data_IF_754770417967
#
_entry.id   IF_754770417967
#
_cell.length_a   1.000
_cell.length_b   1.000
_cell.length_c   1.000
_cell.angle_alpha   90.00
_cell.angle_beta   90.00
_cell.angle_gamma   90.00
#
_symmetry.space_group_name_H-M   'P 1'
#
loop_
_entity.id
_entity.type
_entity.pdbx_description
1 polymer ?
#
# COMPACT_ATOMS: atom_id res chain seq x y z
N UNK A 1 -52.63 18.01 16.80
CA UNK A 1 -51.59 17.46 16.58
C UNK A 1 -50.36 17.75 16.99
N UNK A 2 -50.02 17.23 18.02
CA UNK A 2 -48.51 17.87 18.82
C UNK A 2 -47.41 16.92 17.45
N UNK A 3 -46.47 18.11 17.27
CA UNK A 3 -45.66 17.85 15.91
C UNK A 3 -44.24 16.99 16.99
N UNK A 4 -44.24 17.46 18.32
CA UNK A 4 -43.11 16.65 19.26
C UNK A 4 -43.24 15.41 19.50
N UNK A 5 -44.44 14.58 19.22
CA UNK A 5 -44.63 13.36 19.00
C UNK A 5 -43.56 12.40 18.03
N UNK A 6 -43.59 13.07 16.98
CA UNK A 6 -43.22 12.38 16.01
C UNK A 6 -41.20 12.35 15.82
N UNK A 7 -40.72 13.55 16.18
CA UNK A 7 -39.14 13.99 16.53
C UNK A 7 -38.52 12.80 17.46
N UNK A 8 -39.30 12.52 18.52
CA UNK A 8 -38.78 11.88 19.75
C UNK A 8 -39.14 10.26 19.06
N UNK A 9 -39.81 9.68 18.07
CA UNK A 9 -39.60 8.92 17.46
C UNK A 9 -38.57 8.46 16.40
N UNK A 10 -38.55 9.39 15.88
CA UNK A 10 -37.28 9.05 15.07
C UNK A 10 -36.34 9.27 15.87
N UNK A 11 -35.79 9.83 16.76
CA UNK A 11 -34.36 10.58 17.67
C UNK A 11 -34.65 8.60 18.25
N UNK A 12 -35.54 8.24 18.86
CA UNK A 12 -35.79 6.75 19.52
C UNK A 12 -35.05 5.82 18.47
N UNK A 13 -35.82 5.62 17.16
CA UNK A 13 -35.61 4.74 16.14
C UNK A 13 -33.39 4.98 15.50
N UNK A 14 -33.32 6.25 15.50
CA UNK A 14 -32.11 6.47 15.19
C UNK A 14 -30.85 6.51 16.35
N UNK A 15 -31.78 6.46 17.71
CA UNK A 15 -30.56 5.77 18.99
C UNK A 15 -30.84 4.31 18.36
N UNK A 16 -31.67 3.65 18.74
CA UNK A 16 -32.06 1.81 18.50
C UNK A 16 -31.24 1.56 16.88
N UNK A 17 -30.79 2.42 16.25
CA UNK A 17 -30.12 1.74 14.89
C UNK A 17 -28.65 2.41 14.61
N UNK A 18 -28.30 2.85 15.72
CA UNK A 18 -27.22 3.24 16.56
C UNK A 18 -26.52 1.82 17.21
N UNK A 19 -27.62 1.44 17.95
CA UNK A 19 -27.28 0.59 18.98
C UNK A 19 -26.95 -1.14 18.72
N UNK A 20 -28.17 -1.05 17.27
CA UNK A 20 -27.37 -2.54 16.42
C UNK A 20 -26.08 -2.24 15.69
N UNK A 21 -25.85 -1.26 15.15
CA UNK A 21 -24.69 -1.06 14.77
C UNK A 21 -23.66 -1.38 15.57
N UNK A 22 -24.03 -0.95 16.89
CA UNK A 22 -23.08 -0.91 18.38
C UNK A 22 -22.39 -2.62 18.86
N UNK A 23 -23.19 -3.79 18.29
CA UNK A 23 -23.24 -4.90 18.35
C UNK A 23 -22.26 -5.60 17.87
N UNK A 24 -21.56 -5.51 16.70
CA UNK A 24 -20.39 -5.88 16.00
C UNK A 24 -19.39 -5.99 16.88
N UNK A 25 -17.89 -6.68 16.88
CA UNK A 25 -17.12 -6.95 17.14
C UNK A 25 -16.34 -6.03 16.21
N UNK A 26 -14.86 -5.34 16.49
CA UNK A 26 -14.39 -4.35 16.28
C UNK A 26 -13.83 -4.99 14.71
N UNK A 27 -13.69 -6.14 14.53
CA UNK A 27 -13.06 -6.95 13.96
C UNK A 27 -13.81 -7.82 12.45
N UNK A 28 -14.91 -7.08 13.01
CA UNK A 28 -16.03 -7.66 12.11
C UNK A 28 -16.61 -6.00 11.41
N UNK A 29 -16.42 -4.76 11.88
CA UNK A 29 -16.90 -3.68 11.25
C UNK A 29 -16.90 -3.64 10.08
N UNK A 30 -18.07 -2.92 9.53
CA UNK A 30 -18.68 -3.42 7.56
C UNK A 30 -17.88 -2.26 6.81
N UNK A 31 -16.35 -1.56 7.58
CA UNK A 31 -16.02 -0.81 6.67
C UNK A 31 -14.48 -1.13 6.53
N UNK A 32 -14.10 -2.13 6.85
CA UNK A 32 -13.18 -3.33 6.83
C UNK A 32 -12.93 -4.10 5.32
N UNK A 33 -11.44 -4.01 4.81
CA UNK A 33 -11.88 -4.80 3.89
C UNK A 33 -11.96 -6.13 4.04
N UNK A 34 -12.76 -7.11 3.26
CA UNK A 34 -12.87 -8.26 3.56
C UNK A 34 -11.60 -9.14 3.53
N UNK A 35 -11.46 -10.53 4.24
CA UNK A 35 -10.38 -11.70 4.57
C UNK A 35 -11.33 -12.65 4.14
N UNK A 36 -9.99 -13.97 3.64
CA UNK A 36 -10.87 -15.24 3.86
C UNK A 36 -10.56 -15.88 5.16
N UNK A 37 -11.82 -16.17 5.93
CA UNK A 37 -12.27 -16.02 7.02
C UNK A 37 -11.92 -17.90 7.07
N UNK A 38 -11.14 -18.55 8.38
CA UNK A 38 -11.09 -19.97 8.23
C UNK A 38 -11.79 -20.40 9.58
N UNK A 39 -11.34 -21.57 10.03
CA UNK A 39 -12.09 -22.03 11.44
C UNK A 39 -11.28 -21.34 12.51
N UNK A 40 -11.53 -21.05 13.46
CA UNK A 40 -11.01 -20.46 14.57
C UNK A 40 -10.12 -21.35 15.38
N UNK A 41 -9.48 -21.69 16.24
CA UNK A 41 -8.65 -22.48 16.91
C UNK A 41 -9.20 -22.38 18.43
N UNK A 42 -8.97 -23.35 19.17
CA UNK A 42 -10.27 -23.30 20.51
C UNK A 42 -8.98 -22.77 21.26
N UNK A 43 -9.05 -21.99 21.84
CA UNK A 43 -8.97 -21.23 23.51
C UNK A 43 -9.31 -19.76 23.61
N UNK A 44 -8.59 -19.59 24.65
CA UNK A 44 -9.26 -18.18 25.35
C UNK A 44 -8.72 -16.87 24.70
N UNK A 45 -9.15 -15.77 24.62
CA UNK A 45 -9.00 -14.83 23.55
C UNK A 45 -6.99 -14.26 24.30
N UNK A 46 -6.34 -13.48 23.89
CA UNK A 46 -5.01 -12.97 23.59
C UNK A 46 -5.34 -11.55 24.11
N UNK A 47 -5.13 -11.49 25.63
CA UNK A 47 -4.71 -10.26 26.25
C UNK A 47 -3.44 -9.39 25.89
N UNK A 48 -3.52 -8.02 25.14
CA UNK A 48 -2.79 -7.73 24.68
C UNK A 48 -2.30 -5.94 25.40
N UNK A 49 -3.57 -5.86 25.80
CA UNK A 49 -3.63 -4.23 27.01
C UNK A 49 -4.74 -4.93 27.55
N UNK A 50 -4.18 -4.67 29.48
CA UNK A 50 -5.71 -4.80 30.18
C UNK A 50 -5.57 -3.54 30.93
N UNK A 51 -6.52 -2.81 30.88
CA UNK A 51 -6.74 -1.57 32.16
C UNK A 51 -5.79 -0.66 32.10
N UNK A 52 -5.42 -0.45 30.70
CA UNK A 52 -4.27 0.25 30.14
C UNK A 52 -3.10 0.27 30.26
N UNK A 53 -2.98 -1.07 30.62
CA UNK A 53 -1.37 -1.36 31.18
C UNK A 53 -0.88 -2.93 29.82
N UNK A 54 0.06 -2.82 29.28
CA UNK A 54 0.78 -3.63 28.44
C UNK A 54 0.42 -5.08 29.41
N UNK A 55 0.16 -6.25 28.20
CA UNK A 55 -0.26 -7.45 28.99
C UNK A 55 0.69 -8.37 27.67
N UNK A 56 0.78 -7.91 26.73
CA UNK A 56 1.91 -8.64 25.76
C UNK A 56 2.88 -7.93 25.18
N UNK A 57 3.74 -8.94 24.86
CA UNK A 57 5.16 -8.03 24.09
C UNK A 57 4.84 -8.60 22.68
N UNK A 58 5.85 -7.39 21.57
CA UNK A 58 5.91 -7.68 20.02
C UNK A 58 7.12 -8.19 20.15
N UNK A 59 7.16 -9.43 19.29
CA UNK A 59 8.20 -10.40 19.24
C UNK A 59 7.90 -10.16 17.45
N UNK A 60 9.29 -9.80 17.46
CA UNK A 60 9.81 -9.80 15.51
C UNK A 60 10.91 -10.39 15.76
N UNK A 61 10.13 -11.32 14.55
CA UNK A 61 11.02 -12.81 14.46
C UNK A 61 11.15 -12.65 12.98
N UNK A 62 11.29 -11.71 11.92
CA UNK A 62 11.09 -11.64 11.07
C UNK A 62 12.71 -11.07 11.44
N UNK A 63 14.03 -11.91 10.66
CA UNK A 63 15.78 -11.43 11.16
C UNK A 63 15.97 -10.49 10.05
N UNK A 64 14.87 -10.09 9.17
CA UNK A 64 15.64 -8.96 8.19
C UNK A 64 13.82 -8.01 7.66
N UNK A 65 13.16 -7.18 8.65
CA UNK A 65 12.52 -6.65 8.40
C UNK A 65 12.18 -5.64 7.46
N UNK A 66 11.06 -5.48 6.56
CA UNK A 66 11.19 -4.77 5.52
C UNK A 66 11.14 -3.04 5.67
N UNK A 67 11.50 -2.21 5.02
CA UNK A 67 11.37 -0.80 5.45
C UNK A 67 9.76 -0.56 5.88
N UNK A 68 9.16 -1.23 5.07
CA UNK A 68 7.46 -0.48 5.49
C UNK A 68 6.91 -1.39 6.27
N UNK A 69 7.68 -2.75 6.81
CA UNK A 69 7.42 -3.56 7.87
C UNK A 69 8.15 -2.49 8.92
N UNK A 70 8.89 -2.12 9.48
CA UNK A 70 9.65 -1.48 10.31
C UNK A 70 8.96 -0.33 10.33
N UNK A 71 8.47 0.55 9.79
CA UNK A 71 7.03 1.79 9.76
C UNK A 71 5.92 1.27 10.26
N UNK A 72 5.54 -0.20 9.92
CA UNK A 72 4.26 -0.43 10.51
C UNK A 72 4.69 -1.21 12.13
N UNK A 73 5.85 -1.51 12.31
CA UNK A 73 6.15 -1.75 13.71
C UNK A 73 6.17 -0.66 14.74
N UNK A 74 6.29 0.23 14.37
CA UNK A 74 6.72 1.71 15.13
C UNK A 74 5.07 2.02 15.28
N UNK A 75 4.15 1.90 13.95
CA UNK A 75 2.90 2.31 14.61
C UNK A 75 1.73 1.35 14.97
N UNK A 76 2.81 0.10 15.38
CA UNK A 76 1.56 -1.22 16.20
C UNK A 76 2.28 -0.17 17.66
N UNK A 77 3.03 0.20 17.69
CA UNK A 77 3.13 -0.19 19.05
C UNK A 77 2.55 1.71 19.29
N UNK A 78 2.97 2.83 18.56
CA UNK A 78 2.22 3.97 18.47
C UNK A 78 0.85 3.74 18.81
N UNK A 79 0.01 3.29 17.87
CA UNK A 79 -1.47 2.96 17.81
C UNK A 79 -1.74 2.41 19.02
N UNK A 80 -1.09 1.33 19.22
CA UNK A 80 -1.60 0.81 20.93
C UNK A 80 -1.76 1.43 21.98
N UNK A 81 -0.76 2.43 21.94
CA UNK A 81 -0.32 3.23 22.74
C UNK A 81 -1.57 4.27 23.11
N UNK A 82 -2.09 4.82 21.57
CA UNK A 82 -3.00 6.30 21.69
C UNK A 82 -4.24 5.32 21.80
N UNK A 83 -4.44 3.90 21.35
CA UNK A 83 -5.63 3.02 21.82
C UNK A 83 -5.94 3.24 23.15
N UNK A 84 -4.97 2.80 23.81
CA UNK A 84 -4.93 2.31 25.26
C UNK A 84 -4.77 3.00 26.64
N UNK A 85 -3.37 3.77 26.03
CA UNK A 85 -2.41 3.78 27.01
C UNK A 85 -0.75 3.48 27.17
N UNK A 86 -1.27 2.03 26.86
CA UNK A 86 0.03 1.35 27.04
C UNK A 86 1.03 1.22 26.12
N UNK A 87 2.07 1.36 26.51
CA UNK A 87 3.01 1.00 25.26
C UNK A 87 3.58 -0.38 25.62
N UNK A 88 3.34 -1.23 24.22
CA UNK A 88 3.98 -2.84 24.07
C UNK A 88 5.83 -2.66 24.11
N UNK A 89 6.44 -3.96 24.68
CA UNK A 89 7.75 -4.01 24.67
C UNK A 89 7.90 -4.51 23.56
N UNK A 90 8.79 -4.07 22.19
CA UNK A 90 9.60 -5.05 21.37
C UNK A 90 10.83 -5.52 21.45
N UNK A 91 10.56 -6.95 21.51
CA UNK A 91 11.35 -8.02 21.75
C UNK A 91 12.18 -8.96 20.23
N UNK A 92 13.31 -9.05 20.13
CA UNK A 92 14.11 -10.58 19.62
C UNK A 92 13.83 -11.76 19.57
N UNK A 93 13.83 -11.64 20.93
CA UNK A 93 14.21 -13.22 21.27
C UNK A 93 12.45 -13.76 21.56
N UNK A 94 12.48 -14.74 21.30
CA UNK A 94 10.79 -15.71 21.36
C UNK A 94 10.64 -15.57 22.80
N UNK A 95 9.48 -15.33 23.22
CA UNK A 95 9.00 -15.06 24.98
C UNK A 95 8.71 -16.09 25.39
N UNK A 96 8.94 -16.23 26.99
CA UNK A 96 8.14 -17.55 27.02
C UNK A 96 6.86 -18.41 26.82
N UNK A 97 6.08 -18.92 26.93
CA UNK A 97 4.70 -19.69 26.22
C UNK A 97 3.79 -19.04 27.27
N UNK A 98 3.92 -18.42 28.50
CA UNK A 98 3.26 -18.23 29.62
C UNK A 98 2.94 -16.22 29.44
N UNK A 99 4.22 -15.99 28.91
CA UNK A 99 4.04 -14.62 28.05
C UNK A 99 3.03 -14.33 27.03
N UNK A 100 2.20 -13.70 27.04
CA UNK A 100 1.67 -13.01 26.07
C UNK A 100 2.24 -12.55 24.29
N UNK A 101 2.26 -12.83 23.51
CA UNK A 101 2.85 -11.74 22.60
C UNK A 101 2.35 -11.95 21.26
N UNK A 102 2.63 -11.09 20.51
CA UNK A 102 2.47 -10.79 19.02
C UNK A 102 3.56 -11.17 18.01
N UNK A 103 3.56 -12.15 17.46
CA UNK A 103 4.62 -12.68 16.93
C UNK A 103 4.47 -12.50 15.19
N UNK A 104 5.90 -11.46 15.07
CA UNK A 104 5.72 -10.95 13.95
C UNK A 104 6.46 -11.53 12.51
N UNK A 105 6.25 -12.36 12.01
CA UNK A 105 6.60 -12.86 10.63
C UNK A 105 7.02 -14.10 10.51
N UNK A 106 7.73 -15.51 9.94
CA UNK A 106 7.50 -16.84 9.80
C UNK A 106 9.22 -17.40 10.93
N UNK A 107 8.57 -18.10 11.99
CA UNK A 107 9.53 -18.74 13.07
C UNK A 107 9.00 -19.84 13.16
N UNK A 108 9.73 -20.53 14.07
CA UNK A 108 9.50 -22.01 14.70
C UNK A 108 7.71 -22.15 15.39
N UNK A 109 7.90 -20.94 16.39
CA UNK A 109 6.62 -21.22 16.76
C UNK A 109 4.96 -20.98 15.70
N UNK A 110 5.16 -20.01 14.55
CA UNK A 110 4.17 -20.12 13.57
C UNK A 110 3.77 -21.29 13.06
N UNK A 111 5.22 -21.83 12.74
CA UNK A 111 5.46 -23.14 11.83
C UNK A 111 4.76 -24.23 12.65
N UNK A 112 5.18 -24.23 13.71
CA UNK A 112 4.28 -25.53 15.55
C UNK A 112 2.63 -24.93 15.14
N UNK A 113 2.17 -23.96 14.86
CA UNK A 113 0.96 -23.70 14.40
C UNK A 113 0.39 -24.03 13.38
N UNK A 114 1.07 -24.49 12.37
CA UNK A 114 0.36 -24.66 11.48
C UNK A 114 0.39 -23.76 10.06
N UNK A 115 1.51 -22.51 10.33
CA UNK A 115 1.33 -21.21 9.17
C UNK A 115 2.51 -22.17 8.08
N UNK A 116 2.52 -22.02 7.36
CA UNK A 116 3.67 -22.27 5.73
C UNK A 116 3.34 -21.51 5.26
N UNK A 117 4.76 -20.13 5.82
CA UNK A 117 4.72 -19.14 5.13
C UNK A 117 5.17 -18.86 3.16
N UNK A 118 5.53 -19.86 3.03
CA UNK A 118 6.09 -20.45 2.04
C UNK A 118 4.37 -20.69 0.49
N UNK A 119 3.71 -21.01 1.45
CA UNK A 119 2.31 -21.47 0.57
C UNK A 119 1.15 -20.26 0.71
N UNK A 120 1.78 -19.09 1.43
CA UNK A 120 0.96 -17.48 1.44
C UNK A 120 1.49 -17.21 0.12
N UNK A 121 0.01 -16.89 -0.87
CA UNK A 121 0.53 -16.18 -2.08
C UNK A 121 1.13 -14.87 -1.96
N UNK A 122 2.08 -14.67 -3.30
CA UNK A 122 2.83 -13.31 -2.83
C UNK A 122 1.55 -11.97 -2.15
N UNK A 123 3.04 -11.16 -1.56
CA UNK A 123 2.39 -10.49 -0.24
C UNK A 123 0.58 -10.86 -0.06
N UNK A 124 0.56 -11.83 0.00
CA UNK A 124 -0.99 -11.96 1.32
C UNK A 124 -0.09 -12.93 2.70
N UNK A 125 -1.08 -12.72 3.33
CA UNK A 125 -0.22 -13.04 4.95
C UNK A 125 -1.53 -13.67 5.81
N UNK A 126 -1.52 -14.20 6.56
CA UNK A 126 -1.84 -15.00 7.79
C UNK A 126 -2.08 -14.69 9.03
N UNK A 127 -3.19 -14.11 9.41
CA UNK A 127 -3.29 -13.56 10.60
C UNK A 127 -4.36 -15.13 12.03
N UNK A 128 -3.33 -15.25 12.51
CA UNK A 128 -3.83 -16.39 13.85
C UNK A 128 -3.41 -16.06 15.06
N UNK A 129 -4.46 -16.74 16.12
CA UNK A 129 -4.67 -16.81 17.43
C UNK A 129 -3.90 -18.00 17.43
N UNK A 130 -3.33 -18.26 18.93
CA UNK A 130 -2.66 -19.37 19.62
C UNK A 130 -3.22 -19.50 21.30
N UNK A 131 -2.96 -20.24 21.95
CA UNK A 131 -2.68 -19.50 23.43
C UNK A 131 -1.78 -18.86 23.90
N UNK A 132 -1.87 -17.70 24.38
CA UNK A 132 -0.68 -16.53 24.35
C UNK A 132 0.01 -15.90 23.17
N UNK A 133 -1.19 -15.93 21.96
CA UNK A 133 -0.21 -15.46 20.66
C UNK A 133 -0.91 -15.67 19.91
N UNK A 134 -0.52 -13.88 19.05
CA UNK A 134 -0.77 -13.64 17.70
C UNK A 134 -0.04 -13.65 16.42
N UNK A 135 -0.50 -14.41 15.80
CA UNK A 135 0.95 -14.31 14.94
C UNK A 135 0.60 -13.84 13.61
N UNK A 136 1.34 -12.83 13.00
CA UNK A 136 1.33 -11.84 11.96
C UNK A 136 2.02 -12.99 11.02
N UNK A 137 2.28 -13.40 9.89
CA UNK A 137 2.45 -13.84 8.92
C UNK A 137 2.56 -13.72 7.69
N UNK A 138 3.77 -13.35 7.12
CA UNK A 138 3.27 -12.77 5.66
C UNK A 138 3.81 -13.89 4.65
N UNK A 139 3.60 -13.61 3.72
CA UNK A 139 4.52 -14.65 2.42
C UNK A 139 5.83 -14.55 2.32
N UNK A 140 5.96 -15.66 2.69
CA UNK A 140 7.90 -16.09 1.67
C UNK A 140 7.71 -16.38 0.72
N UNK A 141 6.76 -16.60 -0.01
CA UNK A 141 6.44 -17.40 -1.78
C UNK A 141 7.80 -15.78 -2.42
N UNK A 142 8.91 -16.68 -3.26
CA UNK A 142 9.74 -15.85 -4.13
C UNK A 142 9.16 -14.84 -4.87
N UNK A 143 9.34 -13.59 -4.62
CA UNK A 143 9.35 -12.82 -5.88
C UNK A 143 9.19 -13.47 -7.93
N UNK A 144 8.86 -12.98 -8.64
CA UNK A 144 9.59 -13.37 -9.88
C UNK A 144 10.50 -12.34 -10.19
N UNK A 145 11.97 -12.95 -10.95
CA UNK A 145 12.77 -12.65 -11.54
C UNK A 145 12.30 -10.94 -12.35
N UNK A 146 13.15 -9.98 -12.35
CA UNK A 146 12.82 -9.07 -12.46
C UNK A 146 14.10 -7.82 -12.74
N UNK A 147 14.48 -7.26 -13.57
CA UNK A 147 15.64 -6.15 -13.55
C UNK A 147 14.70 -4.95 -12.86
N UNK A 148 15.46 -4.22 -11.76
CA UNK A 148 15.15 -3.25 -10.74
C UNK A 148 15.50 -1.93 -11.22
N UNK A 149 16.91 -2.12 -11.82
CA UNK A 149 17.65 -0.99 -12.29
C UNK A 149 17.06 0.28 -12.76
N UNK A 150 15.41 0.50 -13.21
CA UNK A 150 14.62 1.42 -13.64
C UNK A 150 13.12 1.48 -12.77
N UNK A 151 13.20 0.86 -11.67
CA UNK A 151 11.69 1.05 -11.03
C UNK A 151 11.16 2.47 -10.97
N UNK A 152 10.81 3.05 -11.40
CA UNK A 152 9.92 4.59 -10.69
C UNK A 152 8.94 3.84 -10.21
N UNK A 153 9.18 4.64 -8.72
CA UNK A 153 8.07 4.39 -7.98
C UNK A 153 8.09 3.57 -6.63
N UNK A 154 6.79 2.68 -6.72
CA UNK A 154 7.19 1.62 -5.66
C UNK A 154 7.84 0.27 -5.31
N UNK A 155 8.81 0.20 -4.59
CA UNK A 155 9.74 -1.06 -4.89
C UNK A 155 9.20 -2.08 -4.80
N UNK A 156 9.45 -3.03 -5.87
CA UNK A 156 9.51 -4.71 -5.45
C UNK A 156 9.67 -5.48 -4.97
N UNK A 157 8.84 -5.21 -4.44
CA UNK A 157 8.40 -6.45 -2.88
C UNK A 157 7.47 -7.24 -2.91
N UNK A 158 7.98 -8.31 -1.21
CA UNK A 158 6.57 -8.93 -0.91
C UNK A 158 6.68 -8.35 0.56
N UNK A 159 5.75 -7.90 0.47
CA UNK A 159 5.72 -6.86 2.01
C UNK A 159 4.48 -7.24 2.81
N UNK A 160 4.23 -9.28 2.92
CA UNK A 160 3.28 -9.79 3.16
C UNK A 160 3.04 -9.89 4.62
N UNK A 161 4.11 -9.83 5.62
CA UNK A 161 4.12 -9.51 6.98
C UNK A 161 3.56 -8.03 7.32
N UNK A 162 4.03 -6.80 6.75
CA UNK A 162 3.84 -5.60 7.23
C UNK A 162 1.86 -5.53 6.68
N UNK A 163 1.77 -6.15 5.66
CA UNK A 163 0.12 -5.86 5.69
C UNK A 163 -0.78 -6.96 6.89
N UNK A 164 -0.10 -7.94 7.22
CA UNK A 164 -0.50 -8.78 8.55
C UNK A 164 -0.74 -7.38 9.58
N UNK A 165 0.72 -6.86 9.90
CA UNK A 165 -0.23 -5.82 10.69
C UNK A 165 -0.46 -4.36 10.39
N UNK A 166 -0.68 -4.04 9.54
CA UNK A 166 -1.63 -2.81 9.14
C UNK A 166 -3.12 -4.25 9.11
N UNK A 167 -3.43 -4.41 8.80
CA UNK A 167 -4.60 -5.49 9.03
C UNK A 167 -4.92 -5.57 10.60
N UNK A 168 -3.88 -6.41 11.17
CA UNK A 168 -4.15 -6.40 12.68
C UNK A 168 -4.89 -4.68 13.97
N UNK A 169 -3.66 -3.83 12.65
CA UNK A 169 -4.28 -2.50 13.59
C UNK A 169 -5.60 -1.95 13.49
N UNK A 170 -6.27 -2.19 12.25
CA UNK A 170 -7.50 -1.86 11.69
C UNK A 170 -8.74 -2.86 12.32
N UNK A 171 -8.47 -4.30 12.09
CA UNK A 171 -9.56 -5.02 12.69
C UNK A 171 -8.99 -5.49 14.33
N UNK A 172 -8.20 -4.81 14.97
CA UNK A 172 -8.26 -5.23 16.70
C UNK A 172 -7.49 -4.19 17.27
N UNK A 173 -7.06 -2.82 17.23
CA UNK A 173 -6.91 -2.03 17.35
C UNK A 173 -7.85 -0.72 17.12
N UNK A 174 -8.37 -0.67 16.09
CA UNK A 174 -9.71 -0.12 15.43
C UNK A 174 -8.88 1.21 14.79
N UNK A 175 -7.62 1.40 14.42
CA UNK A 175 -7.28 2.10 13.27
C UNK A 175 -7.82 2.33 11.97
N UNK A 176 -8.21 3.64 11.65
CA UNK A 176 -8.45 3.95 10.21
C UNK A 176 -7.69 4.97 9.56
N UNK A 177 -7.17 4.87 8.07
CA UNK A 177 -6.45 5.77 7.38
C UNK A 177 -7.13 6.27 6.27
N UNK A 178 -7.03 7.55 6.33
CA UNK A 178 -7.75 8.65 5.88
C UNK A 178 -7.07 9.56 4.85
N UNK A 179 -6.05 10.32 5.47
CA UNK A 179 -4.86 10.62 5.26
C UNK A 179 -3.71 10.98 6.19
N UNK A 180 -2.41 11.80 5.64
CA UNK A 180 -1.21 11.48 6.35
C UNK A 180 -1.70 11.86 8.30
N UNK A 181 -0.93 11.22 8.65
CA UNK A 181 -0.97 11.22 10.00
C UNK A 181 -0.91 12.39 10.59
N UNK A 182 0.56 12.81 10.18
CA UNK A 182 1.05 14.04 10.30
C UNK A 182 0.10 15.46 10.20
N UNK A 183 -1.25 15.16 9.84
CA UNK A 183 -2.32 15.74 9.28
C UNK A 183 -3.26 15.26 9.92
N UNK A 184 -3.19 14.44 10.70
CA UNK A 184 -4.46 13.88 11.54
C UNK A 184 -5.47 13.43 10.31
N UNK A 185 -4.81 12.55 9.84
CA UNK A 185 -5.39 11.44 9.10
C UNK A 185 -5.53 10.21 9.70
N UNK A 186 -5.76 10.04 10.68
CA UNK A 186 -5.74 8.67 11.36
C UNK A 186 -7.11 8.71 12.38
N UNK A 187 -8.23 7.59 12.27
CA UNK A 187 -8.94 7.88 13.05
C UNK A 187 -8.67 6.29 14.12
N UNK A 188 -8.74 6.29 15.72
CA UNK A 188 -8.20 5.24 16.10
C UNK A 188 -9.52 5.41 17.47
N UNK A 189 -9.86 3.98 17.74
CA UNK A 189 -10.61 3.97 18.83
C UNK A 189 -10.32 4.06 20.45
N UNK A 190 -10.78 4.59 21.12
CA UNK A 190 -10.37 4.59 22.36
C UNK A 190 -10.79 3.23 23.41
N UNK A 191 -9.46 2.42 23.62
CA UNK A 191 -9.92 1.15 23.86
C UNK A 191 -9.04 1.31 25.50
N UNK A 192 -9.53 0.73 26.53
CA UNK A 192 -8.61 0.64 28.52
C UNK A 192 -7.68 -1.04 28.01
N UNK A 193 -8.66 -2.18 27.48
CA UNK A 193 -8.36 -2.99 26.95
C UNK A 193 -8.81 -3.78 25.64
N UNK A 194 -7.42 -4.71 25.29
CA UNK A 194 -7.82 -4.76 23.91
C UNK A 194 -7.09 -6.71 23.81
N UNK A 195 -8.27 -7.17 23.60
CA UNK A 195 -8.22 -8.55 23.55
C UNK A 195 -8.51 -9.28 22.24
N UNK A 196 -7.82 -10.14 21.56
CA UNK A 196 -8.05 -10.76 20.28
C UNK A 196 -8.48 -11.80 20.61
N UNK A 197 -9.94 -12.30 20.38
CA UNK A 197 -10.73 -13.39 20.44
C UNK A 197 -10.07 -14.60 19.23
N UNK A 198 -10.10 -15.97 19.58
CA UNK A 198 -9.88 -16.76 18.32
C UNK A 198 -9.95 -16.87 17.51
N UNK A 199 -9.31 -16.62 16.52
CA UNK A 199 -9.42 -16.30 14.69
C UNK A 199 -8.43 -16.94 14.27
N UNK A 200 -8.38 -16.88 13.07
CA UNK A 200 -7.86 -17.70 11.97
C UNK A 200 -8.61 -17.07 10.81
N UNK A 201 -7.69 -16.06 9.84
CA UNK A 201 -8.13 -15.56 8.26
C UNK A 201 -6.92 -15.36 7.65
N UNK A 202 -6.78 -14.90 6.60
CA UNK A 202 -5.95 -14.99 5.41
C UNK A 202 -6.66 -13.82 4.47
N UNK A 203 -5.09 -13.07 3.81
CA UNK A 203 -5.88 -12.12 2.63
C UNK A 203 -4.33 -11.97 1.74
N UNK A 204 -4.48 -11.56 0.48
CA UNK A 204 -3.96 -11.57 -0.39
C UNK A 204 -3.83 -10.62 -1.85
N UNK A 205 -3.41 -9.94 -2.24
CA UNK A 205 -3.59 -8.63 -3.05
C UNK A 205 -4.31 -9.28 -4.11
N UNK A 206 -5.57 -8.65 -4.56
CA UNK A 206 -5.88 -9.05 -6.57
C UNK A 206 -5.41 -8.76 -7.17
N UNK A 207 -4.56 -7.31 -6.59
CA UNK A 207 -3.63 -6.35 -7.63
C UNK A 207 -2.73 -6.43 -7.23
N UNK A 208 -1.75 -7.33 -7.40
CA UNK A 208 -0.04 -6.94 -7.42
C UNK A 208 0.41 -5.54 -7.46
N UNK A 209 -0.05 -4.64 -8.32
CA UNK A 209 0.27 -3.31 -8.16
C UNK A 209 -0.58 -2.57 -7.77
N UNK A 210 -0.59 -1.53 -6.86
CA UNK A 210 -1.38 -0.75 -5.89
C UNK A 210 -0.45 0.40 -5.35
N UNK A 211 -0.42 1.21 -6.54
CA UNK A 211 0.31 2.23 -6.13
C UNK A 211 -0.04 3.70 -6.37
N UNK A 212 0.51 5.01 -5.16
CA UNK A 212 0.22 6.02 -5.32
C UNK A 212 0.80 6.74 -5.73
N UNK A 213 0.50 8.16 -5.98
CA UNK A 213 1.74 8.99 -6.45
C UNK A 213 1.15 10.38 -5.41
N UNK A 214 2.62 10.67 -5.21
CA UNK A 214 3.47 10.97 -5.00
C UNK A 214 3.70 10.20 -3.67
N UNK A 215 5.06 9.25 -3.65
CA UNK A 215 5.12 8.10 -2.62
C UNK A 215 5.45 8.85 -1.85
N UNK A 216 6.20 9.83 -1.53
CA UNK A 216 6.67 9.92 -0.04
C UNK A 216 6.22 11.72 0.34
N UNK A 217 5.30 11.79 -0.38
CA UNK A 217 4.35 12.64 -0.10
C UNK A 217 4.56 13.93 -0.41
N UNK A 218 3.92 15.14 0.50
CA UNK A 218 4.45 16.82 -0.17
C UNK A 218 5.49 17.57 0.37
N UNK A 219 5.95 18.04 0.12
CA UNK A 219 6.73 19.46 0.42
C UNK A 219 5.73 20.47 0.48
N UNK A 220 5.94 21.32 1.52
CA UNK A 220 5.60 22.78 1.60
C UNK A 220 5.22 23.66 0.30
N UNK A 221 6.31 23.35 -0.79
CA UNK A 221 6.30 24.22 -2.17
C UNK A 221 5.30 23.43 -3.03
N UNK A 222 5.30 21.94 -2.79
CA UNK A 222 4.44 21.02 -3.87
C UNK A 222 2.79 20.59 -3.60
N UNK A 223 2.34 20.84 -2.17
CA UNK A 223 1.22 20.77 -2.37
C UNK A 223 0.07 22.17 -2.06
N UNK A 224 0.20 22.46 -3.26
CA UNK A 224 -0.73 23.30 -3.81
C UNK A 224 -2.08 22.46 -4.64
N UNK A 225 -2.97 23.67 -4.84
CA UNK A 225 -4.21 23.48 -5.38
C UNK A 225 -3.96 22.69 -6.97
N UNK A 226 -3.11 23.62 -7.12
CA UNK A 226 -2.38 23.31 -9.03
C UNK A 226 -1.23 23.26 -8.60
N UNK A 227 -0.58 21.75 -9.06
CA UNK A 227 1.26 21.61 -8.77
C UNK A 227 1.76 22.72 -9.69
N UNK A 228 1.64 23.06 -10.65
CA UNK A 228 2.01 23.43 -11.54
C UNK A 228 2.47 24.94 -11.80
N UNK A 229 1.45 25.57 -11.35
CA UNK A 229 0.98 27.09 -10.84
C UNK A 229 1.65 27.32 -9.55
N UNK A 230 2.66 28.27 -9.77
CA UNK A 230 3.52 29.00 -8.65
C UNK A 230 2.67 29.92 -7.86
N UNK A 231 1.52 30.27 -8.02
CA UNK A 231 0.23 31.00 -7.61
C UNK A 231 -0.66 30.42 -7.29
N UNK A 232 -0.43 29.09 -7.23
CA UNK A 232 -1.97 28.83 -6.92
C UNK A 232 -2.05 28.43 -5.40
N UNK A 233 -3.37 28.51 -4.91
CA UNK A 233 -3.09 28.57 -3.01
C UNK A 233 -2.62 27.56 -2.78
N UNK A 234 -2.19 27.47 -1.52
CA UNK A 234 -1.64 26.51 -0.70
C UNK A 234 -2.46 25.97 0.58
N UNK A 235 -2.38 24.56 0.80
CA UNK A 235 -3.02 24.33 1.89
C UNK A 235 -2.22 24.58 3.38
N UNK A 236 -2.70 26.02 3.90
CA UNK A 236 -2.24 26.87 5.09
C UNK A 236 -1.69 25.78 6.15
N UNK A 237 -0.40 26.26 6.71
CA UNK A 237 0.00 24.96 7.44
C UNK A 237 -0.39 24.85 8.60
N UNK A 238 -1.14 25.76 9.05
CA UNK A 238 -2.20 26.03 10.84
C UNK A 238 -2.74 24.69 10.47
N UNK A 239 -3.30 24.56 9.15
CA UNK A 239 -4.45 23.32 9.33
C UNK A 239 -3.87 22.18 10.08
N UNK A 240 -2.35 21.43 9.90
CA UNK A 240 -1.65 20.36 10.35
C UNK A 240 -1.43 20.17 11.67
N UNK A 241 -1.94 19.63 12.12
CA UNK A 241 -1.81 18.75 13.55
C UNK A 241 0.04 18.67 13.74
N UNK A 242 0.83 18.33 13.23
CA UNK A 242 2.06 18.32 13.13
C UNK A 242 3.35 19.18 13.10
N UNK A 243 2.36 20.60 12.11
CA UNK A 243 2.63 21.52 11.95
C UNK A 243 4.40 21.75 11.17
N UNK A 244 4.24 20.52 10.30
CA UNK A 244 5.49 20.32 9.56
C UNK A 244 5.51 20.81 8.11
N UNK A 245 6.40 21.16 7.54
CA UNK A 245 6.68 21.22 6.03
C UNK A 245 7.14 20.28 5.40
N UNK A 246 6.78 19.27 5.66
CA UNK A 246 6.50 17.67 4.72
C UNK A 246 4.98 17.17 5.42
N UNK A 247 4.37 16.45 4.34
CA UNK A 247 3.15 15.73 4.39
C UNK A 247 3.91 14.49 3.85
N UNK A 248 3.90 13.48 4.98
CA UNK A 248 4.53 11.97 4.84
C UNK A 248 3.70 11.39 4.38
N UNK A 249 3.31 10.65 3.69
CA UNK A 249 2.38 9.78 2.83
C UNK A 249 3.06 8.11 2.97
N UNK A 250 4.09 8.06 3.65
CA UNK A 250 4.85 6.48 3.79
C UNK A 250 4.19 5.76 5.01
N UNK A 251 3.42 6.72 5.67
CA UNK A 251 2.68 5.76 7.10
C UNK A 251 0.84 5.54 6.50
N UNK A 252 0.36 6.53 5.87
CA UNK A 252 -0.77 6.73 5.10
C UNK A 252 -0.89 4.99 3.83
N UNK A 253 0.33 5.05 3.50
CA UNK A 253 0.01 4.22 2.11
C UNK A 253 0.47 3.14 2.73
N UNK A 254 1.69 2.66 3.35
CA UNK A 254 1.45 1.92 4.50
C UNK A 254 0.22 0.79 4.88
N UNK A 255 -0.46 2.12 5.68
CA UNK A 255 -1.81 1.35 6.16
C UNK A 255 -2.56 1.13 5.16
N UNK A 256 -2.48 1.57 3.68
CA UNK A 256 -3.40 1.65 2.61
C UNK A 256 -2.96 0.17 1.68
N UNK A 257 -2.01 -0.41 2.70
CA UNK A 257 -1.18 -1.84 1.90
C UNK A 257 -0.86 -1.07 0.42
N UNK A 258 -0.03 0.07 0.35
CA UNK A 258 0.45 0.23 -1.21
C UNK A 258 1.45 -1.04 -1.41
N UNK A 259 1.65 -1.75 -2.33
CA UNK A 259 3.03 -2.42 -2.65
C UNK A 259 3.05 -2.58 -4.07
N UNK A 260 3.81 -3.27 -4.52
CA UNK A 260 4.34 -3.59 -5.78
C UNK A 260 4.94 -4.83 -5.59
N UNK A 261 4.17 -5.69 -6.28
CA UNK A 261 4.50 -7.44 -6.28
C UNK A 261 4.36 -7.74 -7.78
N UNK A 262 4.24 -7.09 -8.78
CA UNK A 262 3.57 -7.41 -10.37
C UNK A 262 4.88 -6.99 -10.93
N UNK A 263 5.02 -8.37 -11.58
CA UNK A 263 6.04 -8.76 -12.61
C UNK A 263 6.48 -7.85 -13.95
N UNK A 264 5.25 -7.22 -14.38
CA UNK A 264 5.56 -6.44 -15.68
C UNK A 264 5.97 -4.90 -15.34
N UNK A 265 6.95 -4.40 -15.81
CA UNK A 265 7.05 -2.94 -15.39
C UNK A 265 6.71 -2.32 -16.49
N UNK A 266 5.75 -1.65 -16.82
CA UNK A 266 5.55 -0.70 -17.54
C UNK A 266 6.51 0.71 -17.50
N UNK A 267 7.08 1.42 -18.38
CA UNK A 267 6.85 2.58 -18.37
C UNK A 267 6.39 3.59 -18.73
N UNK A 268 6.06 4.68 -18.16
CA UNK A 268 4.81 5.46 -18.56
C UNK A 268 5.99 6.78 -19.45
N UNK A 269 5.11 6.88 -20.13
CA UNK A 269 5.76 7.77 -21.36
C UNK A 269 6.78 7.53 -22.47
N UNK A 270 6.68 6.32 -22.71
CA UNK A 270 7.77 5.63 -23.57
C UNK A 270 7.59 5.06 -24.44
N UNK A 271 7.92 5.32 -25.73
CA UNK A 271 9.11 5.73 -26.01
C UNK A 271 9.28 7.35 -25.93
N UNK A 272 10.17 8.27 -25.82
CA UNK A 272 10.00 9.81 -25.24
C UNK A 272 10.69 10.48 -25.92
N UNK A 273 10.41 12.07 -25.78
CA UNK A 273 11.95 13.01 -25.15
C UNK A 273 12.28 13.44 -27.39
N UNK A 274 11.52 12.35 -28.16
CA UNK A 274 11.96 13.10 -29.78
C UNK A 274 11.75 14.04 -29.50
N UNK A 275 10.87 15.04 -29.23
CA UNK A 275 10.77 16.32 -29.51
C UNK A 275 11.64 17.32 -28.64
N UNK A 276 11.96 16.94 -27.62
CA UNK A 276 13.41 17.12 -27.33
C UNK A 276 15.16 17.42 -27.94
N UNK A 277 14.61 16.47 -28.58
CA UNK A 277 15.99 16.20 -29.21
C UNK A 277 15.74 15.74 -30.74
N UNK A 278 14.95 17.25 -31.27
CA UNK A 278 14.76 17.67 -32.44
C UNK A 278 15.46 17.64 -33.45
N UNK A 279 16.85 17.92 -33.28
CA UNK A 279 17.40 18.06 -34.52
C UNK A 279 18.28 16.49 -34.79
N UNK A 280 17.97 15.80 -33.71
CA UNK A 280 17.96 14.69 -34.20
C UNK A 280 16.70 14.22 -34.67
N UNK A 281 15.96 13.79 -34.64
CA UNK A 281 14.70 13.26 -34.69
C UNK A 281 13.98 13.69 -36.08
N UNK A 282 14.30 15.23 -36.48
CA UNK A 282 13.77 15.48 -37.52
C UNK A 282 14.60 15.17 -38.51
N UNK A 283 15.94 14.11 -38.50
CA UNK A 283 16.29 13.59 -40.04
C UNK A 283 15.66 12.05 -40.36
N UNK A 284 14.46 11.93 -39.64
CA UNK A 284 14.18 10.61 -39.69
C UNK A 284 12.24 10.80 -39.69
N UNK A 285 11.96 11.60 -40.60
CA UNK A 285 10.46 12.06 -40.50
C UNK A 285 9.57 11.04 -40.67
N UNK A 286 9.77 9.92 -41.10
CA UNK A 286 9.09 8.99 -41.49
C UNK A 286 8.42 8.27 -40.62
N UNK A 287 9.47 8.27 -39.21
CA UNK A 287 8.96 7.54 -38.19
C UNK A 287 8.01 8.29 -37.35
N UNK A 288 7.68 9.36 -37.32
CA UNK A 288 6.44 10.09 -36.86
C UNK A 288 5.22 10.54 -37.63
N UNK A 289 3.78 10.73 -36.64
CA UNK A 289 2.54 10.89 -37.78
C UNK A 289 2.78 12.22 -38.14
N UNK A 290 2.24 12.52 -38.91
CA UNK A 290 2.12 14.17 -39.22
C UNK A 290 0.93 14.94 -38.59
N UNK A 291 1.50 16.21 -38.70
CA UNK A 291 0.52 17.63 -38.81
C UNK A 291 -0.82 17.69 -39.14
N UNK A 292 -1.65 18.39 -39.25
CA UNK A 292 -2.20 19.13 -40.34
C UNK A 292 -1.71 19.98 -41.50
N UNK A 293 -0.43 20.27 -41.03
CA UNK A 293 -0.11 21.19 -42.35
C UNK A 293 1.77 19.97 -42.80
N UNK A 294 1.41 18.88 -42.89
CA UNK A 294 2.16 17.50 -43.55
C UNK A 294 3.77 17.35 -42.43
N UNK A 295 3.92 18.45 -41.61
CA UNK A 295 5.48 18.49 -40.64
C UNK A 295 5.26 17.23 -40.27
N UNK A 296 5.92 16.92 -39.45
CA UNK A 296 6.44 15.08 -38.70
C UNK A 296 5.77 16.01 -37.26
N UNK A 297 4.76 15.64 -37.06
CA UNK A 297 4.69 15.31 -35.61
C UNK A 297 5.83 14.81 -34.84
N UNK A 298 6.97 15.57 -33.74
CA UNK A 298 7.99 14.60 -33.11
C UNK A 298 7.36 14.28 -31.73
N UNK A 299 6.04 14.29 -31.37
CA UNK A 299 5.68 13.79 -29.91
C UNK A 299 5.24 12.57 -29.83
N UNK A 300 4.69 12.00 -31.22
CA UNK A 300 3.89 10.65 -31.24
C UNK A 300 4.66 9.86 -33.07
N UNK A 301 5.22 8.65 -32.64
CA UNK A 301 5.09 7.36 -33.56
C UNK A 301 3.65 7.63 -34.51
N UNK A 302 4.32 7.17 -35.97
CA UNK A 302 3.35 6.81 -36.93
C UNK A 302 3.83 5.34 -36.66
N UNK A 303 2.26 4.31 -35.93
CA UNK A 303 2.33 2.96 -35.65
C UNK A 303 2.11 2.42 -37.16
N UNK A 304 1.85 2.86 -37.97
CA UNK A 304 2.31 2.40 -39.65
C UNK A 304 3.49 2.14 -39.81
N UNK A 305 4.38 3.01 -39.67
CA UNK A 305 5.78 3.12 -40.27
C UNK A 305 6.16 1.89 -40.07
N UNK A 306 6.84 1.32 -40.86
CA UNK A 306 8.14 0.49 -40.86
C UNK A 306 9.74 0.66 -40.06
N UNK A 307 9.70 2.32 -40.08
CA UNK A 307 10.51 2.81 -39.87
C UNK A 307 10.78 3.07 -38.55
N UNK A 308 9.26 3.58 -37.79
CA UNK A 308 9.16 3.25 -36.61
C UNK A 308 8.87 1.98 -35.74
N UNK A 309 8.67 0.91 -36.48
CA UNK A 309 8.48 -0.53 -36.03
C UNK A 309 10.21 -0.90 -35.77
N UNK A 310 11.01 -1.04 -36.93
CA UNK A 310 12.36 -1.04 -36.69
C UNK A 310 13.45 -0.17 -35.40
N UNK A 311 12.95 0.44 -35.21
CA UNK A 311 13.24 1.47 -33.77
C UNK A 311 13.01 0.66 -32.88
N UNK A 312 11.47 0.29 -32.95
CA UNK A 312 11.30 -0.33 -31.17
C UNK A 312 11.54 -1.86 -31.19
N UNK A 313 11.94 -2.44 -32.38
CA UNK A 313 12.48 -3.65 -32.46
C UNK A 313 14.08 -3.83 -32.23
N UNK A 314 14.62 -2.88 -32.43
CA UNK A 314 16.11 -2.29 -32.45
C UNK A 314 16.23 -1.95 -31.03
N UNK A 315 15.38 -1.21 -30.57
CA UNK A 315 15.55 -1.23 -28.69
C UNK A 315 15.64 -2.39 -27.86
N UNK A 316 14.13 -3.27 -28.54
CA UNK A 316 14.53 -4.86 -27.79
C UNK A 316 15.74 -5.62 -28.12
N UNK A 317 16.29 -5.44 -29.38
CA UNK A 317 17.41 -6.67 -29.54
C UNK A 317 18.65 -5.48 -28.69
N UNK A 318 18.74 -4.58 -28.48
CA UNK A 318 19.97 -4.06 -27.94
C UNK A 318 19.93 -4.10 -26.41
N UNK A 319 18.58 -4.34 -25.92
CA UNK A 319 17.92 -4.20 -24.02
C UNK A 319 18.43 -5.89 -23.96
N UNK A 320 17.58 -7.01 -24.61
CA UNK A 320 17.76 -8.28 -24.37
C UNK A 320 19.17 -9.19 -24.73
N UNK A 321 19.27 -8.36 -26.02
CA UNK A 321 20.85 -9.32 -26.60
C UNK A 321 22.02 -8.40 -25.74
N UNK A 322 22.06 -7.37 -25.73
CA UNK A 322 23.37 -6.88 -25.71
C UNK A 322 23.49 -5.93 -24.04
N UNK A 323 22.35 -5.83 -23.47
CA UNK A 323 22.20 -5.60 -22.19
C UNK A 323 22.38 -4.55 -21.70
N UNK A 324 21.95 -3.26 -23.27
CA UNK A 324 21.81 -1.54 -23.24
C UNK A 324 20.49 -1.03 -22.48
N UNK A 325 20.91 -0.32 -22.29
CA UNK A 325 19.49 0.38 -21.39
C UNK A 325 18.77 1.21 -22.55
N UNK A 326 17.61 0.85 -22.54
CA UNK A 326 16.72 1.22 -23.65
C UNK A 326 15.63 1.78 -23.04
N UNK A 327 14.86 2.51 -22.61
CA UNK A 327 14.02 3.49 -21.51
C UNK A 327 12.54 2.69 -22.13
N UNK A 328 12.10 2.72 -22.95
CA UNK A 328 10.87 2.35 -23.22
C UNK A 328 10.91 0.20 -23.14
N UNK A 329 11.95 -0.50 -22.99
CA UNK A 329 12.33 -1.81 -23.09
C UNK A 329 12.78 -2.10 -21.25
N UNK A 330 11.95 -2.90 -20.45
CA UNK A 330 12.42 -3.53 -19.60
C UNK A 330 12.20 -5.06 -19.77
N UNK A 331 12.74 -5.97 -18.96
CA UNK A 331 12.77 -7.42 -18.99
C UNK A 331 11.71 -8.17 -19.24
N UNK A 332 10.47 -7.54 -18.76
CA UNK A 332 9.26 -8.17 -18.85
C UNK A 332 8.76 -7.05 -19.54
N UNK A 333 8.73 -5.89 -20.09
CA UNK A 333 7.92 -5.12 -20.98
C UNK A 333 8.37 -4.86 -22.03
N UNK A 334 7.47 -4.42 -23.54
CA UNK A 334 7.79 -3.45 -24.41
C UNK A 334 7.18 -2.17 -24.43
N UNK A 335 7.39 -0.94 -23.83
CA UNK A 335 6.19 -0.01 -23.49
C UNK A 335 6.03 0.74 -25.21
N UNK A 336 5.15 0.72 -25.53
CA UNK A 336 4.56 1.52 -26.89
C UNK A 336 3.74 2.52 -26.47
N UNK A 337 3.81 3.62 -25.69
CA UNK A 337 3.01 4.49 -25.67
C UNK A 337 3.76 5.71 -24.80
N UNK A 338 4.24 6.54 -26.24
CA UNK A 338 4.73 7.64 -26.59
C UNK A 338 3.66 8.83 -25.83
N UNK A 339 4.12 10.07 -25.45
CA UNK A 339 3.43 11.13 -24.21
C UNK A 339 2.20 11.15 -25.00
N UNK A 340 1.53 11.92 -23.99
CA UNK A 340 -0.02 12.78 -23.79
C UNK A 340 -0.62 13.49 -24.42
N UNK A 341 -0.79 12.75 -26.30
CA UNK A 341 -0.54 13.21 -27.71
C UNK A 341 -1.75 12.67 -28.05
N UNK A 342 -2.88 13.14 -28.62
CA UNK A 342 -3.36 11.94 -30.12
C UNK A 342 -3.13 11.03 -30.75
N UNK A 343 -3.46 10.18 -30.91
CA UNK A 343 -3.05 9.30 -31.99
C UNK A 343 -3.66 10.09 -33.69
N UNK A 344 -2.83 10.31 -34.51
CA UNK A 344 -3.38 11.55 -35.17
C UNK A 344 -2.75 10.62 -36.67
N UNK A 345 -3.67 9.36 -37.07
CA UNK A 345 -2.71 8.58 -38.35
C UNK A 345 -3.08 9.10 -39.59
N UNK A 346 -2.57 10.04 -39.94
CA UNK A 346 -2.37 10.77 -41.26
C UNK A 346 -1.12 10.70 -41.86
N UNK A 347 -0.90 9.00 -42.17
CA UNK A 347 -0.34 8.42 -42.67
C UNK A 347 -0.71 8.46 -44.28
N UNK A 348 -0.22 8.45 -45.39
CA UNK A 348 -0.26 9.09 -46.89
C UNK A 348 -0.63 7.58 -47.50
#
# INVERSE_FOLDING_TARGET
MNPHHGLEKICLALVAAMAAAADRPLHEAPDLMPVRQEAPPRHAPVTIVRDGEPAALVYVADPAPSPVLKLLLDELVEDVRLSSGASLQVVTNPPPPEQAAIVIGDCAESRGAGIDAAAIPIEGFVVMTASNRVFLVGSAAPLPAMDVRNLAGTPYANDGTAWAVADFLERFVGVRWYWPVEAGGRSILRMSTISVPPCRYSDAPVFRKREFYPRHGYTKDSWRAIWWDRNAPRLPAETLIARTDVLDMRILLAGLRMGNSWPFNIKVHEPQHFARESEKWSKTPEMFQRNPDGSPDLHMLCYRSDSALEYLLKGCEDSWEHGRMVSWVTTTCVTVSPGDYPVNCHCA
#
